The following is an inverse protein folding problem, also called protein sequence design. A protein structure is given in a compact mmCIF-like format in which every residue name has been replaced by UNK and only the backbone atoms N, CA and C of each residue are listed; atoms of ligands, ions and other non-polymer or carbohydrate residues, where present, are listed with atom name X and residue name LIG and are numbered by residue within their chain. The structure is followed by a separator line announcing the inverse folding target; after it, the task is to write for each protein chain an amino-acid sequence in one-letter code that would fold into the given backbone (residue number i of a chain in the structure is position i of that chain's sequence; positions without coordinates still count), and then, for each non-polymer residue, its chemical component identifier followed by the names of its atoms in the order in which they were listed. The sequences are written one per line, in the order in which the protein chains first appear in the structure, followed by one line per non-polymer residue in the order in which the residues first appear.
data_IF_896683854674
#
_entry.id   IF_896683854674
#
_cell.length_a   1.000
_cell.length_b   1.000
_cell.length_c   1.000
_cell.angle_alpha   90.00
_cell.angle_beta   90.00
_cell.angle_gamma   90.00
#
_symmetry.space_group_name_H-M   'P 1'
#
loop_
_entity.id
_entity.type
_entity.pdbx_description
1 polymer ?
#
# COMPACT_ATOMS: atom_id res chain seq x y z
N UNK A 1 13.47 -23.87 -6.62
CA UNK A 1 12.31 -24.37 -5.97
C UNK A 1 12.45 -24.53 -4.45
N UNK A 2 11.76 -24.27 -3.54
CA UNK A 2 12.22 -24.67 -2.47
C UNK A 2 10.90 -25.33 -1.71
N UNK A 3 11.69 -25.82 -0.47
CA UNK A 3 10.51 -26.77 0.57
C UNK A 3 10.63 -25.81 2.20
N UNK A 4 9.41 -25.70 2.31
CA UNK A 4 8.82 -24.32 3.57
C UNK A 4 8.06 -25.20 4.32
N UNK A 5 8.74 -26.11 5.54
CA UNK A 5 8.26 -26.82 6.22
C UNK A 5 8.14 -26.01 7.39
N UNK A 6 7.07 -27.25 7.93
CA UNK A 6 6.79 -26.96 9.80
C UNK A 6 6.76 -25.25 9.65
N UNK A 7 5.75 -24.77 9.12
CA UNK A 7 4.88 -23.38 9.34
C UNK A 7 3.33 -23.39 9.93
N UNK A 8 2.84 -22.05 10.09
CA UNK A 8 1.46 -21.86 10.48
C UNK A 8 1.33 -21.12 9.35
N UNK A 9 0.20 -21.46 8.57
CA UNK A 9 -0.44 -21.14 7.64
C UNK A 9 -2.11 -20.53 8.03
N UNK A 10 -3.05 -20.26 7.24
CA UNK A 10 -4.19 -19.72 7.36
C UNK A 10 -4.35 -20.69 6.09
N UNK A 11 -5.04 -21.33 5.94
CA UNK A 11 -6.24 -21.92 5.33
C UNK A 11 -7.93 -22.01 5.49
N UNK A 12 -8.44 -21.87 4.98
CA UNK A 12 -9.94 -21.50 4.79
C UNK A 12 -10.75 -21.30 5.97
N UNK A 13 -9.67 -20.61 6.93
CA UNK A 13 -10.11 -19.56 8.16
C UNK A 13 -9.00 -20.19 9.76
N UNK A 14 -8.41 -20.89 8.94
CA UNK A 14 -7.93 -22.16 10.54
C UNK A 14 -6.60 -21.92 10.43
N UNK A 15 -5.73 -21.90 11.12
CA UNK A 15 -4.75 -21.59 11.34
C UNK A 15 -4.08 -23.08 11.56
N UNK A 16 -3.47 -23.62 10.49
CA UNK A 16 -2.53 -25.08 10.35
C UNK A 16 -1.34 -25.10 10.05
N UNK A 17 -0.87 -26.21 10.75
CA UNK A 17 1.20 -26.49 10.76
C UNK A 17 1.15 -26.84 9.27
N UNK A 18 1.70 -26.27 8.24
CA UNK A 18 1.71 -26.97 6.73
C UNK A 18 3.36 -26.67 6.54
N UNK A 19 3.33 -27.55 4.85
CA UNK A 19 5.27 -27.41 4.40
C UNK A 19 4.01 -26.75 3.09
N UNK A 20 5.08 -25.94 2.52
CA UNK A 20 4.57 -25.06 1.66
C UNK A 20 5.91 -25.18 0.11
N UNK A 21 5.49 -26.14 -0.95
CA UNK A 21 6.42 -26.24 -1.47
C UNK A 21 6.25 -24.90 -2.92
N UNK A 22 7.33 -24.88 -2.96
CA UNK A 22 7.50 -23.37 -4.23
C UNK A 22 8.05 -23.97 -5.36
N UNK A 23 7.62 -24.29 -6.67
CA UNK A 23 8.09 -24.41 -8.55
C UNK A 23 8.58 -23.20 -9.12
N UNK A 24 9.35 -22.92 -9.14
CA UNK A 24 9.86 -21.56 -10.45
C UNK A 24 9.17 -19.83 -9.22
N UNK A 25 8.18 -19.50 -9.85
CA UNK A 25 7.44 -18.77 -8.87
C UNK A 25 5.96 -18.59 -8.71
N UNK A 26 5.91 -20.00 -8.63
CA UNK A 26 4.77 -20.49 -7.97
C UNK A 26 4.55 -21.20 -6.94
N UNK A 27 3.80 -21.10 -5.72
CA UNK A 27 3.17 -22.19 -5.21
C UNK A 27 3.08 -23.79 -5.87
N UNK A 28 3.57 -24.65 -5.59
CA UNK A 28 3.59 -25.47 -6.46
C UNK A 28 2.16 -26.91 -5.30
N UNK A 29 2.64 -26.40 -3.92
CA UNK A 29 1.76 -27.36 -3.32
C UNK A 29 1.51 -26.85 -2.15
N UNK A 30 0.58 -27.20 -1.02
CA UNK A 30 0.29 -26.74 0.41
C UNK A 30 -0.57 -27.75 1.23
N UNK A 31 0.03 -28.63 2.00
CA UNK A 31 -0.23 -29.71 2.87
C UNK A 31 -0.10 -29.16 4.10
N UNK A 32 -0.54 -30.32 5.35
CA UNK A 32 -0.48 -30.17 6.52
C UNK A 32 1.10 -30.76 6.82
N UNK A 33 1.87 -30.18 8.10
CA UNK A 33 2.98 -30.96 8.24
C UNK A 33 3.05 -32.30 8.11
N UNK A 34 1.90 -32.90 8.91
CA UNK A 34 2.40 -34.12 8.90
C UNK A 34 1.93 -35.36 7.95
N UNK A 35 2.04 -34.82 6.56
CA UNK A 35 2.41 -35.56 5.21
C UNK A 35 3.63 -35.24 5.06
N UNK A 36 3.66 -37.18 4.54
CA UNK A 36 5.16 -36.98 3.72
C UNK A 36 5.06 -35.97 2.31
N UNK A 37 6.37 -35.30 2.15
CA UNK A 37 6.82 -34.96 1.11
C UNK A 37 7.14 -35.92 -0.04
N UNK A 38 6.38 -35.37 -1.13
CA UNK A 38 6.35 -36.24 -2.43
C UNK A 38 8.00 -36.99 -2.91
N UNK A 39 8.15 -37.84 -2.78
CA UNK A 39 9.49 -38.38 -3.37
C UNK A 39 10.25 -37.28 -4.52
N UNK A 40 9.44 -37.09 -5.56
CA UNK A 40 9.30 -36.19 -6.41
C UNK A 40 10.60 -34.92 -6.26
N UNK A 41 10.29 -34.56 -5.04
CA UNK A 41 11.20 -33.48 -4.24
C UNK A 41 12.21 -33.66 -2.97
N UNK A 42 12.61 -34.78 -3.20
CA UNK A 42 13.82 -35.66 -2.21
C UNK A 42 14.71 -34.74 -2.24
N UNK A 43 15.70 -33.94 -3.16
CA UNK A 43 16.44 -33.44 -3.42
C UNK A 43 16.82 -32.44 -3.26
N UNK A 44 15.27 -31.53 -3.22
CA UNK A 44 15.33 -30.24 -2.86
C UNK A 44 16.22 -29.92 -1.39
N UNK A 45 16.20 -28.46 -1.37
CA UNK A 45 16.49 -27.68 0.29
C UNK A 45 15.50 -27.91 0.56
N UNK A 46 15.47 -27.90 2.43
CA UNK A 46 14.30 -27.48 2.97
C UNK A 46 14.85 -26.43 4.12
N UNK A 47 14.18 -25.72 4.08
CA UNK A 47 13.65 -24.42 5.45
C UNK A 47 12.64 -25.25 6.42
N UNK A 48 13.26 -25.40 7.44
CA UNK A 48 12.47 -25.25 8.35
C UNK A 48 11.72 -23.93 9.06
N UNK A 49 10.26 -23.42 8.78
CA UNK A 49 10.02 -22.44 9.83
C UNK A 49 9.78 -22.55 11.40
N UNK A 50 10.11 -23.16 11.75
CA UNK A 50 10.11 -23.71 13.34
C UNK A 50 8.83 -23.48 13.99
N UNK A 51 7.93 -24.11 13.13
CA UNK A 51 6.07 -23.13 13.76
C UNK A 51 5.79 -22.16 13.95
N UNK A 52 6.90 -21.23 13.15
CA UNK A 52 6.60 -19.70 12.96
C UNK A 52 5.61 -19.22 11.68
N UNK A 53 5.10 -18.10 11.69
CA UNK A 53 4.03 -17.81 11.18
C UNK A 53 4.07 -17.16 9.34
N UNK A 54 3.58 -18.32 8.27
CA UNK A 54 3.95 -17.93 7.57
C UNK A 54 2.78 -17.09 6.24
N UNK A 55 2.85 -16.04 6.24
CA UNK A 55 2.12 -15.60 5.28
C UNK A 55 1.93 -14.85 3.92
N UNK A 56 1.27 -14.88 2.87
CA UNK A 56 1.34 -14.04 1.45
C UNK A 56 2.46 -12.59 1.77
N UNK A 57 3.14 -12.77 0.68
CA UNK A 57 3.96 -11.35 1.07
C UNK A 57 3.05 -10.14 0.80
N UNK A 58 3.07 -8.93 1.32
CA UNK A 58 2.47 -7.75 1.80
C UNK A 58 2.58 -6.99 0.50
N UNK A 59 1.52 -6.23 0.65
CA UNK A 59 1.22 -5.43 -0.95
C UNK A 59 1.05 -4.15 -0.29
N UNK A 60 2.11 -2.92 -0.14
CA UNK A 60 2.00 -1.45 -0.04
C UNK A 60 1.44 -0.90 -1.02
N UNK A 61 0.21 -0.24 -1.29
CA UNK A 61 -0.07 0.99 -2.61
C UNK A 61 -0.11 2.32 -1.78
N UNK A 62 0.87 2.30 -1.18
CA UNK A 62 1.24 4.23 -0.65
C UNK A 62 2.16 4.13 0.04
N UNK A 63 3.32 4.46 -0.52
CA UNK A 63 4.68 4.36 0.11
C UNK A 63 5.44 6.11 -0.70
N UNK A 64 5.62 6.89 0.21
CA UNK A 64 6.80 7.82 -0.69
C UNK A 64 8.12 7.56 -0.53
N UNK A 65 8.79 7.12 0.46
CA UNK A 65 10.43 6.61 0.73
C UNK A 65 10.64 5.87 1.69
N UNK A 66 12.02 5.31 1.98
CA UNK A 66 12.89 4.78 3.03
C UNK A 66 14.03 5.01 2.97
N UNK A 67 14.55 4.67 3.90
CA UNK A 67 16.31 4.74 4.18
C UNK A 67 17.42 5.50 3.39
N UNK A 68 16.07 7.00 3.96
CA UNK A 68 17.03 8.16 3.25
C UNK A 68 16.35 8.29 1.75
N UNK A 69 15.92 7.58 0.87
CA UNK A 69 15.43 7.83 -0.48
C UNK A 69 13.68 8.07 -0.46
N UNK A 70 13.45 9.52 -1.56
CA UNK A 70 12.52 9.51 -1.56
C UNK A 70 11.93 8.90 -3.05
N UNK A 71 10.81 8.64 -3.45
CA UNK A 71 10.64 8.58 -4.90
C UNK A 71 10.35 9.52 -5.52
N UNK A 72 10.14 10.81 -5.16
CA UNK A 72 10.33 11.89 -6.09
C UNK A 72 11.95 12.36 -6.01
N UNK A 73 12.86 11.80 -5.79
CA UNK A 73 14.18 11.85 -5.94
C UNK A 73 14.95 11.93 -7.85
N UNK A 74 14.06 11.37 -8.42
CA UNK A 74 13.86 11.40 -9.71
C UNK A 74 15.32 10.54 -10.05
N UNK A 75 15.62 9.30 -9.24
CA UNK A 75 16.61 8.53 -9.75
C UNK A 75 16.23 6.80 -9.54
N UNK A 76 16.90 6.39 -10.17
CA UNK A 76 17.04 4.73 -10.23
C UNK A 76 17.39 4.22 -8.95
N UNK A 77 18.23 4.79 -7.89
CA UNK A 77 19.11 4.50 -6.98
C UNK A 77 17.67 4.28 -5.66
N UNK A 78 17.05 5.66 -5.35
CA UNK A 78 16.31 6.03 -4.87
C UNK A 78 14.99 5.12 -4.64
N UNK A 79 14.52 4.72 -5.98
CA UNK A 79 13.54 3.56 -5.97
C UNK A 79 13.61 2.18 -6.03
N UNK A 80 15.30 1.70 -6.72
CA UNK A 80 15.84 0.73 -5.65
C UNK A 80 16.40 0.01 -4.06
N UNK A 81 16.29 1.67 -3.43
CA UNK A 81 16.69 1.44 -2.48
C UNK A 81 15.20 1.04 -1.21
N UNK A 82 14.18 1.96 -1.98
CA UNK A 82 12.94 1.84 -1.28
C UNK A 82 12.30 0.27 -1.33
N UNK A 83 12.88 -0.27 -2.35
CA UNK A 83 12.53 -1.75 -3.30
C UNK A 83 13.08 -2.82 -1.88
N UNK A 84 14.35 -2.42 -1.64
CA UNK A 84 15.10 -3.28 -0.98
C UNK A 84 14.28 -2.95 0.91
N UNK A 85 14.08 -1.79 1.05
CA UNK A 85 13.79 -1.53 2.37
C UNK A 85 12.23 -2.24 2.48
N UNK A 86 11.16 -2.15 1.24
CA UNK A 86 9.68 -2.42 1.07
C UNK A 86 10.31 -4.48 1.45
N UNK A 87 11.30 -5.18 0.81
CA UNK A 87 11.63 -6.49 1.07
C UNK A 87 12.17 -7.10 2.37
N UNK A 88 12.97 -5.88 2.98
CA UNK A 88 13.21 -6.18 4.42
C UNK A 88 11.88 -6.01 5.49
N UNK A 89 10.86 -5.84 5.29
CA UNK A 89 9.83 -5.35 6.21
C UNK A 89 8.76 -6.10 5.92
N UNK A 90 8.89 -7.19 4.65
CA UNK A 90 7.82 -8.29 4.28
C UNK A 90 6.78 -7.77 3.51
N UNK A 91 7.03 -6.37 3.14
CA UNK A 91 6.18 -6.00 1.67
C UNK A 91 7.01 -6.19 0.11
N UNK A 92 6.54 -7.53 -0.07
CA UNK A 92 6.81 -7.95 -1.38
C UNK A 92 6.56 -6.93 -2.88
N UNK A 93 5.71 -6.39 -2.88
CA UNK A 93 5.27 -5.71 -4.14
C UNK A 93 5.00 -4.00 -3.55
N UNK A 94 5.02 -3.88 -4.63
CA UNK A 94 4.52 -1.99 -4.05
C UNK A 94 4.44 -0.62 -4.96
N UNK A 95 3.47 0.14 -5.10
CA UNK A 95 3.14 1.01 -5.89
C UNK A 95 4.17 2.39 -5.32
N UNK A 96 4.83 2.88 -6.49
CA UNK A 96 5.44 3.87 -6.28
C UNK A 96 4.93 5.41 -6.46
N UNK A 97 5.31 5.80 -5.49
CA UNK A 97 3.88 6.72 -5.20
C UNK A 97 4.48 8.21 -5.01
N UNK A 98 4.01 9.03 -5.88
CA UNK A 98 4.32 10.58 -6.34
C UNK A 98 3.60 11.25 -4.48
N UNK A 99 4.14 12.54 -4.60
CA UNK A 99 3.56 13.73 -4.18
C UNK A 99 3.67 14.69 -5.19
N UNK A 100 2.22 15.67 -4.63
CA UNK A 100 1.61 16.74 -5.52
C UNK A 100 3.42 17.51 -6.35
N UNK A 101 3.74 17.80 -6.94
CA UNK A 101 5.33 18.03 -7.86
C UNK A 101 4.79 18.56 -9.18
N UNK A 102 5.79 19.30 -9.69
CA UNK A 102 5.84 19.94 -10.68
C UNK A 102 5.69 18.85 -11.97
N UNK A 103 5.22 18.91 -13.52
CA UNK A 103 4.97 18.25 -14.29
C UNK A 103 6.57 17.52 -14.99
N UNK A 104 7.34 17.80 -15.10
CA UNK A 104 8.79 17.61 -14.85
C UNK A 104 9.14 16.83 -14.25
N UNK A 105 8.90 17.08 -12.94
CA UNK A 105 9.63 15.75 -12.04
C UNK A 105 8.84 14.81 -11.83
N UNK A 106 7.15 15.08 -11.90
CA UNK A 106 6.54 13.74 -11.88
C UNK A 106 7.02 13.02 -12.94
N UNK A 107 7.16 13.26 -14.70
CA UNK A 107 8.05 12.57 -15.70
C UNK A 107 8.86 12.01 -15.53
N UNK A 108 9.72 12.71 -14.73
CA UNK A 108 10.93 12.49 -14.41
C UNK A 108 10.98 10.79 -13.47
N UNK A 109 10.21 10.96 -12.15
CA UNK A 109 9.77 9.78 -11.38
C UNK A 109 9.52 8.81 -12.33
N UNK A 110 8.56 8.82 -12.99
CA UNK A 110 7.60 8.04 -13.82
C UNK A 110 9.03 7.03 -14.85
N UNK A 111 10.25 7.66 -15.37
CA UNK A 111 10.73 7.80 -16.39
C UNK A 111 11.83 6.60 -15.67
N UNK A 112 12.07 6.88 -14.55
CA UNK A 112 13.02 6.20 -13.49
C UNK A 112 12.79 5.00 -12.80
N UNK A 113 11.30 5.13 -12.52
CA UNK A 113 10.58 3.85 -12.26
C UNK A 113 10.74 3.01 -13.42
N UNK A 114 10.07 3.39 -14.49
CA UNK A 114 10.16 2.31 -15.93
C UNK A 114 11.30 1.68 -16.23
N UNK A 115 12.65 2.54 -15.47
CA UNK A 115 14.05 1.67 -15.79
C UNK A 115 14.31 0.55 -15.16
N UNK A 116 13.51 0.70 -13.83
CA UNK A 116 13.61 -0.15 -12.71
C UNK A 116 12.71 -1.27 -12.63
N UNK A 117 11.26 -0.85 -13.02
CA UNK A 117 10.63 -2.36 -13.70
C UNK A 117 10.99 -3.30 -13.75
N UNK A 118 10.85 -4.52 -13.40
CA UNK A 118 11.49 -6.23 -13.94
C UNK A 118 12.81 -6.33 -13.68
N UNK A 119 13.51 -4.91 -12.48
CA UNK A 119 14.89 -4.96 -12.44
C UNK A 119 15.41 -4.84 -10.44
N UNK A 120 13.98 -5.14 -10.36
CA UNK A 120 14.30 -5.01 -8.63
C UNK A 120 15.09 -5.09 -7.88
N UNK A 121 15.64 -5.09 -6.93
CA UNK A 121 17.02 -5.70 -6.08
C UNK A 121 15.91 -6.20 -4.87
N UNK A 122 14.65 -6.07 -4.71
CA UNK A 122 14.04 -6.48 -3.25
C UNK A 122 12.15 -6.35 -3.83
N UNK A 123 11.65 -5.61 -3.37
CA UNK A 123 10.01 -5.88 -3.63
C UNK A 123 9.65 -5.47 -4.92
N UNK A 124 8.85 -6.00 -5.73
CA UNK A 124 8.55 -6.07 -6.91
C UNK A 124 7.40 -4.41 -6.97
N UNK A 125 8.00 -3.53 -8.25
CA UNK A 125 7.01 -1.90 -8.60
C UNK A 125 5.45 -2.92 -9.03
N UNK A 126 4.53 -2.73 -8.55
CA UNK A 126 3.30 -3.27 -9.32
C UNK A 126 2.70 -2.10 -10.12
N UNK A 127 3.53 -0.93 -9.80
CA UNK A 127 2.63 0.11 -10.64
C UNK A 127 3.19 1.29 -9.87
N UNK A 128 2.57 2.57 -10.41
CA UNK A 128 2.48 4.11 -10.05
C UNK A 128 1.46 4.32 -9.06
N UNK A 129 1.29 5.15 -7.96
CA UNK A 129 0.32 5.76 -7.70
C UNK A 129 0.42 7.11 -7.83
N UNK A 130 -0.19 8.29 -8.36
CA UNK A 130 -0.16 9.29 -8.32
C UNK A 130 -1.15 9.69 -7.33
N UNK A 131 -0.19 10.32 -6.43
CA UNK A 131 -0.82 11.41 -5.10
C UNK A 131 -1.15 12.97 -5.64
N UNK A 132 -1.82 13.47 -5.76
CA UNK A 132 -1.92 15.07 -6.44
C UNK A 132 -1.71 14.85 -7.80
N UNK A 133 -1.09 16.09 -8.52
CA UNK A 133 -1.11 17.50 -7.92
C UNK A 133 -2.44 17.80 -7.61
N UNK A 134 -3.51 16.65 -8.04
CA UNK A 134 -5.19 17.93 -8.45
C UNK A 134 -5.92 17.66 -6.51
N UNK A 135 -5.60 18.45 -6.24
CA UNK A 135 -5.85 17.98 -4.38
C UNK A 135 -6.50 19.36 -3.46
N UNK A 136 -7.27 19.15 -2.90
CA UNK A 136 -7.95 20.75 -2.26
C UNK A 136 -6.59 21.29 -1.42
N UNK A 137 -6.68 22.59 -1.56
CA UNK A 137 -5.46 23.76 -1.16
C UNK A 137 -6.06 23.47 0.29
N UNK A 138 -7.31 23.72 0.71
CA UNK A 138 -7.56 23.37 2.01
C UNK A 138 -7.58 22.40 2.82
N UNK A 139 -7.29 21.35 2.30
CA UNK A 139 -6.85 19.76 2.65
C UNK A 139 -5.85 19.23 2.30
N UNK A 140 -4.60 20.51 1.97
CA UNK A 140 -3.32 20.04 1.63
C UNK A 140 -2.22 18.90 2.37
N UNK A 141 -2.95 18.80 3.80
CA UNK A 141 -2.08 18.61 4.74
C UNK A 141 -0.49 18.73 4.34
N UNK A 142 0.53 17.91 4.31
CA UNK A 142 1.46 18.12 3.94
C UNK A 142 2.52 18.51 2.68
N UNK A 143 1.07 18.31 1.83
CA UNK A 143 1.74 19.07 -0.01
C UNK A 143 1.68 20.28 0.11
N UNK A 144 2.69 20.18 -0.75
CA UNK A 144 3.16 21.17 -1.39
C UNK A 144 2.59 22.45 -2.18
N UNK A 145 1.78 23.63 -1.83
CA UNK A 145 0.57 24.32 -2.12
C UNK A 145 0.95 24.80 -3.38
N UNK A 146 2.93 24.80 -4.18
CA UNK A 146 2.84 25.40 -4.84
C UNK A 146 3.05 24.73 -6.04
N UNK A 147 2.49 23.44 -6.17
CA UNK A 147 2.13 22.53 -7.13
C UNK A 147 1.09 22.27 -6.88
N UNK A 148 0.27 22.29 -6.06
CA UNK A 148 -1.58 22.06 -6.16
C UNK A 148 -2.11 22.91 -7.18
N UNK A 149 -3.04 22.34 -8.19
CA UNK A 149 -4.11 22.78 -9.08
C UNK A 149 -4.67 21.74 -9.59
N UNK A 150 -6.12 22.70 -10.17
CA UNK A 150 -6.85 22.25 -10.71
C UNK A 150 -6.59 20.83 -11.90
N UNK A 151 -7.68 19.95 -11.42
CA UNK A 151 -7.90 18.70 -12.94
C UNK A 151 -7.47 19.53 -14.03
N UNK A 152 -6.49 18.74 -15.09
CA UNK A 152 -6.33 18.97 -16.54
C UNK A 152 -5.85 17.96 -17.04
N UNK A 153 -6.69 17.80 -17.92
CA UNK A 153 -6.90 16.53 -19.02
C UNK A 153 -5.51 16.33 -19.69
N UNK A 154 -4.98 17.62 -20.34
CA UNK A 154 -3.76 17.36 -21.19
C UNK A 154 -2.36 16.78 -20.54
N UNK A 155 -2.61 17.43 -19.45
CA UNK A 155 -1.46 17.31 -18.33
C UNK A 155 -1.28 16.05 -18.01
N UNK A 156 -2.80 15.25 -17.49
CA UNK A 156 -2.47 13.75 -17.32
C UNK A 156 -3.00 12.92 -18.03
N UNK A 157 -3.21 13.04 -19.66
CA UNK A 157 -2.81 12.66 -21.00
C UNK A 157 -1.21 12.25 -21.05
N UNK A 158 -0.30 13.39 -20.85
CA UNK A 158 0.81 13.53 -20.87
C UNK A 158 1.62 12.44 -19.93
N UNK A 159 1.44 12.26 -18.97
CA UNK A 159 1.87 11.38 -17.49
C UNK A 159 1.57 10.08 -17.98
N UNK A 160 0.13 9.97 -18.43
CA UNK A 160 -0.07 8.29 -19.13
C UNK A 160 0.62 7.89 -20.16
N UNK A 161 0.52 8.87 -21.41
CA UNK A 161 1.65 8.66 -22.46
C UNK A 161 3.33 8.59 -22.05
N UNK A 162 3.65 9.08 -20.77
CA UNK A 162 5.23 8.49 -20.33
C UNK A 162 4.87 7.40 -19.48
N UNK A 163 4.21 7.42 -18.58
CA UNK A 163 3.99 6.25 -17.78
C UNK A 163 3.50 4.43 -18.44
N UNK A 164 3.28 4.59 -19.88
CA UNK A 164 2.86 3.32 -20.73
C UNK A 164 2.68 2.20 -19.38
N UNK A 165 1.17 2.60 -18.95
CA UNK A 165 0.22 1.82 -18.61
C UNK A 165 0.95 1.22 -16.96
N UNK A 166 1.85 2.03 -16.76
CA UNK A 166 2.69 1.78 -15.05
C UNK A 166 1.42 2.53 -14.01
N UNK A 167 1.12 3.27 -14.48
CA UNK A 167 -0.18 3.89 -13.53
C UNK A 167 -1.25 2.75 -13.15
N UNK A 168 -1.52 2.17 -11.73
CA UNK A 168 -2.69 1.79 -11.01
C UNK A 168 -3.14 2.24 -10.08
N UNK A 169 -2.98 3.13 -9.97
CA UNK A 169 -3.92 3.91 -8.97
C UNK A 169 -3.51 5.96 -8.66
N UNK A 170 -4.86 6.32 -9.07
CA UNK A 170 -4.65 7.89 -9.13
C UNK A 170 -5.66 8.57 -8.11
N UNK A 171 -5.14 9.46 -7.07
CA UNK A 171 -5.66 10.35 -5.76
C UNK A 171 -6.11 11.68 -6.25
N UNK A 172 -6.59 12.08 -6.25
CA UNK A 172 -7.58 13.51 -6.81
C UNK A 172 -8.84 13.84 -5.57
N UNK A 173 -9.11 15.34 -5.14
CA UNK A 173 -10.28 15.75 -5.04
C UNK A 173 -11.16 15.97 -6.15
N UNK A 174 -12.43 14.95 -5.85
CA UNK A 174 -12.94 15.45 -7.09
C UNK A 174 -14.27 16.65 -7.24
N UNK A 175 -14.41 17.48 -6.21
CA UNK A 175 -15.01 18.94 -6.15
C UNK A 175 -14.17 19.76 -6.67
N UNK A 176 -13.02 19.66 -7.04
CA UNK A 176 -12.20 20.54 -7.62
C UNK A 176 -12.64 20.81 -9.60
N UNK A 177 -12.75 22.13 -9.87
CA UNK A 177 -13.00 22.22 -11.39
C UNK A 177 -12.29 21.51 -12.20
N UNK A 178 -13.00 20.59 -13.10
CA UNK A 178 -12.94 19.32 -13.82
C UNK A 178 -12.34 17.94 -13.38
N UNK A 179 -12.70 17.83 -12.09
CA UNK A 179 -12.48 16.49 -11.16
C UNK A 179 -13.20 15.65 -11.99
N UNK A 180 -14.85 15.64 -12.00
CA UNK A 180 -15.57 14.88 -12.58
C UNK A 180 -14.88 14.35 -13.93
N UNK A 181 -14.58 15.38 -15.03
CA UNK A 181 -14.59 14.87 -15.95
C UNK A 181 -12.85 14.44 -15.94
N UNK A 182 -12.24 14.36 -15.07
CA UNK A 182 -10.86 13.45 -14.48
C UNK A 182 -11.23 11.77 -14.31
N UNK A 183 -12.23 12.24 -13.53
CA UNK A 183 -12.68 10.75 -13.06
C UNK A 183 -13.44 9.68 -14.68
N UNK A 184 -13.90 10.12 -15.25
CA UNK A 184 -14.45 9.62 -16.34
C UNK A 184 -12.74 9.63 -17.46
N UNK A 185 -11.73 10.12 -17.56
CA UNK A 185 -11.08 9.89 -18.10
C UNK A 185 -10.01 8.67 -17.66
N UNK A 186 -10.09 8.67 -15.96
CA UNK A 186 -9.54 7.46 -15.32
C UNK A 186 -10.23 6.18 -15.33
N UNK A 187 -11.58 6.31 -15.61
CA UNK A 187 -12.25 5.13 -15.68
C UNK A 187 -11.68 4.47 -16.70
N UNK A 188 -11.69 5.51 -18.37
CA UNK A 188 -11.71 4.56 -19.61
C UNK A 188 -10.36 3.81 -19.54
N UNK A 189 -9.08 4.37 -18.32
CA UNK A 189 -8.29 3.50 -18.27
C UNK A 189 -8.04 2.18 -17.56
N UNK A 190 -9.11 1.92 -16.41
CA UNK A 190 -9.28 0.82 -15.84
C UNK A 190 -8.17 1.09 -14.75
N UNK A 191 -7.77 1.98 -14.08
CA UNK A 191 -6.98 2.62 -12.76
C UNK A 191 -8.04 2.47 -11.82
N UNK A 192 -7.61 2.54 -10.53
CA UNK A 192 -8.32 2.53 -9.31
C UNK A 192 -8.04 3.99 -9.06
N UNK A 193 -9.28 4.58 -8.77
CA UNK A 193 -9.46 5.79 -8.82
C UNK A 193 -10.09 6.21 -7.34
N UNK A 194 -8.98 7.05 -6.56
CA UNK A 194 -9.18 7.03 -5.06
C UNK A 194 -8.86 8.77 -4.88
N UNK A 195 -9.99 8.90 -3.56
CA UNK A 195 -9.97 10.15 -3.49
C UNK A 195 -9.52 10.95 -1.95
N UNK A 196 -8.69 11.52 -1.61
CA UNK A 196 -8.07 12.57 -0.42
C UNK A 196 -7.75 13.39 -0.56
N UNK A 197 -7.17 14.18 0.06
CA UNK A 197 -6.98 15.59 0.20
C UNK A 197 -8.01 16.53 -0.36
N UNK A 198 -9.35 16.28 -0.19
CA UNK A 198 -10.67 16.33 -0.60
C UNK A 198 -11.38 17.35 0.49
N UNK A 199 -12.12 18.22 0.05
CA UNK A 199 -13.18 19.16 1.07
C UNK A 199 -14.02 18.41 0.79
N UNK A 200 -14.62 17.55 -0.04
CA UNK A 200 -15.70 17.18 -0.59
C UNK A 200 -17.06 16.94 0.29
N UNK A 201 -17.80 17.79 -0.03
CA UNK A 201 -19.61 17.29 0.89
C UNK A 201 -19.67 15.63 0.70
N UNK A 202 -20.89 15.41 1.23
CA UNK A 202 -21.56 14.07 0.86
C UNK A 202 -21.91 13.86 -0.35
N UNK A 203 -22.63 14.72 -0.85
CA UNK A 203 -23.49 14.63 -2.13
C UNK A 203 -21.78 14.79 -3.67
N UNK A 204 -21.15 15.36 -3.26
CA UNK A 204 -19.98 15.15 -4.18
C UNK A 204 -18.94 14.18 -4.08
N UNK A 205 -18.62 13.52 -2.78
CA UNK A 205 -17.97 12.26 -2.82
C UNK A 205 -19.39 10.69 -3.39
N UNK A 206 -20.51 11.55 -3.10
CA UNK A 206 -21.36 10.13 -4.08
C UNK A 206 -21.50 10.30 -5.55
N UNK A 207 -21.66 11.61 -6.04
CA UNK A 207 -21.36 11.70 -7.19
C UNK A 207 -20.13 11.03 -7.56
N UNK A 208 -18.99 11.44 -7.31
CA UNK A 208 -17.94 11.12 -7.59
C UNK A 208 -17.80 9.36 -7.60
N UNK A 209 -18.65 8.38 -6.91
CA UNK A 209 -18.25 7.11 -6.33
C UNK A 209 -19.58 6.67 -7.56
N UNK A 210 -20.41 7.05 -7.78
CA UNK A 210 -21.24 6.60 -9.23
C UNK A 210 -20.55 7.12 -10.39
N UNK A 211 -19.67 8.10 -10.48
CA UNK A 211 -19.09 8.18 -11.82
C UNK A 211 -17.31 7.35 -11.59
N UNK A 212 -17.60 6.72 -10.97
CA UNK A 212 -16.68 5.60 -10.85
C UNK A 212 -14.82 5.50 -10.05
N UNK A 213 -14.97 6.63 -9.37
CA UNK A 213 -14.01 6.13 -7.44
C UNK A 213 -14.43 5.49 -7.13
N UNK A 214 -13.41 4.42 -6.51
CA UNK A 214 -13.69 3.16 -5.87
C UNK A 214 -12.99 2.89 -4.82
N UNK A 215 -12.44 3.93 -4.31
CA UNK A 215 -10.61 3.84 -3.45
C UNK A 215 -11.11 5.04 -2.48
N UNK A 216 -10.56 4.94 -0.89
CA UNK A 216 -9.90 6.47 -0.35
C UNK A 216 -8.61 6.65 -0.10
N UNK A 217 -7.93 7.20 -0.03
CA UNK A 217 -6.67 7.33 0.19
C UNK A 217 -6.06 7.53 1.47
N UNK A 218 -5.85 7.16 2.58
CA UNK A 218 -5.43 7.56 3.93
C UNK A 218 -6.70 7.82 4.58
N UNK A 219 -7.98 7.47 4.77
CA UNK A 219 -8.45 7.49 4.90
C UNK A 219 -8.86 8.28 6.79
N UNK A 220 -9.82 9.02 6.64
CA UNK A 220 -9.95 10.45 7.77
C UNK A 220 -8.75 11.60 7.87
N UNK A 221 -8.14 11.24 7.31
CA UNK A 221 -6.24 11.76 6.98
C UNK A 221 -6.56 13.20 5.54
N UNK A 222 -6.29 14.52 5.85
CA UNK A 222 -6.90 15.42 5.55
C UNK A 222 -8.13 15.19 4.48
N UNK A 223 -9.10 15.26 5.20
CA UNK A 223 -10.53 14.83 5.43
C UNK A 223 -11.23 16.31 6.27
N UNK A 224 -12.82 16.18 5.48
CA UNK A 224 -13.61 16.92 6.81
C UNK A 224 -14.11 16.14 7.99
N UNK A 225 -13.82 16.49 8.99
CA UNK A 225 -14.57 15.38 10.25
C UNK A 225 -15.92 14.71 9.80
N UNK A 226 -16.19 14.05 10.35
CA UNK A 226 -17.98 13.41 10.48
C UNK A 226 -18.71 14.59 11.79
N UNK A 227 -19.10 14.89 10.97
CA UNK A 227 -19.81 15.65 11.28
C UNK A 227 -21.89 15.53 11.01
N UNK A 228 -23.01 15.16 12.38
CA UNK A 228 -24.23 14.49 12.26
C UNK A 228 -24.85 15.51 11.17
N UNK A 229 -24.56 16.82 10.55
CA UNK A 229 -25.04 17.65 9.70
C UNK A 229 -24.93 17.64 8.34
N UNK A 230 -23.59 17.77 8.46
CA UNK A 230 -22.49 17.70 7.22
C UNK A 230 -21.57 16.75 7.53
N UNK A 231 -22.12 15.39 7.05
CA UNK A 231 -21.44 14.17 7.44
C UNK A 231 -20.13 13.93 6.53
N UNK A 232 -19.70 14.53 5.15
CA UNK A 232 -18.54 14.60 4.67
C UNK A 232 -17.96 13.38 3.30
N UNK A 233 -17.13 13.56 3.24
CA UNK A 233 -16.64 12.09 2.26
C UNK A 233 -16.22 10.88 3.05
N UNK A 234 -15.90 11.44 4.44
CA UNK A 234 -15.49 9.78 5.00
C UNK A 234 -16.75 9.03 5.03
N UNK A 235 -17.96 9.72 5.54
CA UNK A 235 -19.00 9.11 5.96
C UNK A 235 -19.94 8.52 4.47
N UNK A 236 -19.69 9.18 3.34
CA UNK A 236 -19.89 8.60 2.16
C UNK A 236 -19.25 7.59 1.24
N UNK A 237 -17.46 7.57 1.80
CA UNK A 237 -17.00 6.82 1.85
C UNK A 237 -17.64 5.00 2.52
N UNK A 238 -17.36 5.26 3.95
CA UNK A 238 -17.42 4.26 5.02
C UNK A 238 -19.12 3.33 4.93
N UNK A 239 -20.01 4.29 4.49
CA UNK A 239 -21.63 3.79 3.99
C UNK A 239 -21.32 3.01 2.33
N UNK A 240 -20.71 2.93 1.89
CA UNK A 240 -20.48 3.00 0.48
C UNK A 240 -20.00 1.37 0.20
N UNK A 241 -20.69 0.33 0.25
CA UNK A 241 -19.70 -0.88 0.11
C UNK A 241 -19.13 -1.16 -1.32
N UNK A 242 -19.16 -0.16 -2.31
CA UNK A 242 -18.53 -0.85 -3.39
C UNK A 242 -16.98 0.16 -3.10
N UNK A 243 -16.77 1.31 -2.07
CA UNK A 243 -15.78 1.90 -2.28
C UNK A 243 -15.00 0.91 -1.07
N UNK A 244 -13.56 0.89 -1.38
CA UNK A 244 -12.12 0.69 -0.35
C UNK A 244 -11.48 1.51 0.18
N UNK A 245 -10.89 1.87 1.19
CA UNK A 245 -10.22 2.47 1.99
C UNK A 245 -8.93 2.24 2.36
N UNK A 246 -7.80 3.15 2.14
CA UNK A 246 -6.66 2.76 2.77
C UNK A 246 -6.19 3.08 4.30
N UNK A 247 -6.12 2.64 5.26
CA UNK A 247 -5.84 2.71 6.69
C UNK A 247 -3.84 2.93 7.09
N UNK A 248 -3.71 4.26 7.80
CA UNK A 248 -2.52 4.43 8.80
C UNK A 248 -2.66 3.61 9.44
N UNK A 249 -2.03 2.24 9.77
CA UNK A 249 -2.28 2.09 10.99
C UNK A 249 -0.83 2.19 11.98
N UNK A 250 -0.87 3.17 12.52
CA UNK A 250 0.67 3.65 13.22
C UNK A 250 0.73 3.57 15.16
N UNK A 251 -0.80 4.06 14.94
CA UNK A 251 -0.91 4.58 16.38
C UNK A 251 -0.89 5.95 16.30
N UNK A 252 -0.85 6.36 15.77
CA UNK A 252 -0.60 8.10 15.67
C UNK A 252 -1.57 8.77 14.58
N UNK A 253 -1.92 8.16 13.17
CA UNK A 253 -2.48 8.91 12.00
C UNK A 253 -3.89 8.05 12.58
N UNK A 254 -4.59 6.83 13.26
CA UNK A 254 -5.61 6.75 13.27
C UNK A 254 -5.51 6.32 14.98
N UNK A 255 -6.89 6.80 15.99
CA UNK A 255 -7.37 5.78 17.06
C UNK A 255 -7.14 4.39 16.54
N UNK A 256 -7.03 3.66 17.75
CA UNK A 256 -7.55 2.28 17.50
C UNK A 256 -9.07 2.19 17.38
N UNK A 257 -9.31 2.90 18.29
CA UNK A 257 -11.42 3.24 18.22
C UNK A 257 -11.98 3.15 16.94
N UNK A 258 -11.35 3.96 15.95
CA UNK A 258 -11.26 4.27 14.65
C UNK A 258 -10.52 3.13 13.71
N UNK A 259 -9.52 2.83 13.90
CA UNK A 259 -9.37 1.28 13.06
C UNK A 259 -10.61 0.72 13.01
N UNK A 260 -10.85 0.05 14.54
CA UNK A 260 -11.92 -1.16 15.07
C UNK A 260 -13.06 -0.23 14.14
N UNK A 261 -13.96 0.85 13.91
CA UNK A 261 -14.70 1.17 13.83
C UNK A 261 -14.83 1.22 12.33
N UNK A 262 -13.73 0.96 11.18
CA UNK A 262 -13.72 1.10 9.77
C UNK A 262 -14.10 -0.06 9.58
N UNK A 263 -13.10 -1.09 10.38
CA UNK A 263 -13.07 -2.85 10.04
C UNK A 263 -14.60 -3.60 10.49
N UNK A 264 -15.25 -2.73 11.84
CA UNK A 264 -16.33 -2.88 11.89
C UNK A 264 -17.64 -2.59 10.48
N UNK A 265 -17.65 -1.54 9.97
CA UNK A 265 -18.22 -1.21 8.29
C UNK A 265 -17.61 -1.45 7.51
N UNK A 266 -16.16 -1.92 7.28
CA UNK A 266 -16.22 -2.30 5.83
C UNK A 266 -16.16 -3.78 5.47
N UNK A 267 -15.35 -4.12 6.40
CA UNK A 267 -15.07 -5.67 6.58
C UNK A 267 -13.29 -5.61 6.00
N UNK A 268 -12.80 -6.93 5.89
CA UNK A 268 -11.34 -6.88 5.78
C UNK A 268 -11.28 -6.95 4.11
N UNK A 269 -12.47 -7.16 3.28
CA UNK A 269 -12.28 -7.21 1.90
C UNK A 269 -12.11 -5.45 1.28
N UNK A 270 -12.70 -4.37 1.87
CA UNK A 270 -12.52 -3.24 1.98
C UNK A 270 -11.70 -2.30 2.38
N UNK A 271 -10.41 -3.01 3.14
CA UNK A 271 -9.55 -2.28 4.02
C UNK A 271 -8.00 -2.68 2.88
N UNK A 272 -7.40 -1.26 3.04
CA UNK A 272 -5.99 -1.47 2.76
C UNK A 272 -5.01 -0.93 3.65
N UNK A 273 -4.58 -2.19 4.78
CA UNK A 273 -3.41 -1.43 5.20
C UNK A 273 -2.24 -0.62 4.88
N UNK A 274 -1.76 0.28 4.58
CA UNK A 274 -1.17 0.81 4.02
C UNK A 274 0.49 1.67 4.94
N UNK A 275 1.33 1.71 4.47
CA UNK A 275 2.42 2.78 5.56
C UNK A 275 2.04 4.47 5.14
N UNK A 276 2.12 4.57 4.21
CA UNK A 276 2.50 6.05 3.86
C UNK A 276 3.56 7.11 4.11
N UNK A 277 4.54 5.78 4.49
CA UNK A 277 5.74 5.88 4.44
C UNK A 277 6.98 7.45 3.64
N UNK A 278 7.58 8.27 4.45
CA UNK A 278 8.48 8.70 4.07
C UNK A 278 9.79 7.98 4.06
N UNK A 279 10.92 9.09 3.31
CA UNK A 279 12.22 8.38 3.90
C UNK A 279 12.98 8.21 5.14
N UNK A 280 11.92 8.51 6.18
CA UNK A 280 12.66 8.05 7.51
C UNK A 280 12.25 6.94 7.99
N UNK A 281 11.59 6.17 7.26
CA UNK A 281 11.23 4.70 7.54
C UNK A 281 12.73 3.85 7.16
N UNK A 282 12.67 2.86 8.23
CA UNK A 282 14.14 2.47 8.52
C UNK A 282 15.34 2.94 8.63
N UNK A 283 15.08 4.37 8.88
CA UNK A 283 16.18 5.08 9.32
C UNK A 283 16.22 5.47 10.93
N UNK A 284 15.00 6.01 11.12
CA UNK A 284 14.46 6.73 12.78
C UNK A 284 14.34 8.18 12.73
N UNK A 285 14.49 8.71 13.84
CA UNK A 285 14.88 10.05 14.24
C UNK A 285 15.65 11.22 13.42
N UNK A 286 15.24 12.26 13.31
CA UNK A 286 15.95 13.60 12.68
C UNK A 286 15.15 14.58 11.51
N UNK A 287 16.01 14.81 10.49
CA UNK A 287 15.49 15.95 10.24
C UNK A 287 15.49 15.71 8.80
N UNK A 288 14.38 15.71 7.88
CA UNK A 288 14.21 15.56 6.40
C UNK A 288 13.79 16.94 5.61
N UNK A 289 13.83 16.57 4.42
CA UNK A 289 12.98 17.26 3.47
C UNK A 289 11.86 16.17 2.88
N UNK A 290 11.07 16.86 2.61
CA UNK A 290 9.72 15.94 2.14
C UNK A 290 8.99 17.02 1.52
N UNK A 291 8.84 16.71 -0.11
CA UNK A 291 7.46 17.44 -0.54
C UNK A 291 8.16 18.83 -0.58
N UNK A 292 9.22 19.08 -0.75
CA UNK A 292 10.09 20.38 -0.39
C UNK A 292 9.83 21.07 0.64
N UNK A 293 9.22 20.36 2.26
CA UNK A 293 9.39 21.03 3.44
C UNK A 293 9.93 20.20 4.78
N UNK A 294 10.59 21.17 5.07
CA UNK A 294 11.53 20.62 6.11
C UNK A 294 10.32 19.81 7.25
N UNK A 295 10.81 18.35 7.31
CA UNK A 295 10.01 17.42 8.44
C UNK A 295 11.21 17.12 9.42
N UNK A 296 10.66 17.18 10.73
CA UNK A 296 11.19 16.84 11.71
C UNK A 296 10.32 14.98 12.54
N UNK A 297 11.41 14.23 12.40
CA UNK A 297 10.94 13.50 13.24
C UNK A 297 11.03 12.73 14.84
N UNK A 298 10.35 12.74 15.35
CA UNK A 298 10.81 12.57 16.66
C UNK A 298 9.73 11.65 17.40
N UNK A 299 10.57 10.43 18.20
CA UNK A 299 9.45 9.20 18.17
C UNK A 299 9.15 8.42 17.37
N UNK A 300 9.53 8.69 16.11
CA UNK A 300 9.19 7.87 14.95
C UNK A 300 8.04 8.78 14.52
N UNK A 301 7.33 9.73 15.00
CA UNK A 301 6.25 10.73 14.04
C UNK A 301 7.20 12.07 13.82
N UNK A 302 6.67 11.56 12.16
CA UNK A 302 6.95 13.07 11.04
C UNK A 302 5.92 14.29 11.38
N UNK A 303 6.48 15.39 11.46
CA UNK A 303 5.89 16.20 11.28
C UNK A 303 6.13 17.63 10.64
N UNK A 304 5.39 18.35 10.21
CA UNK A 304 5.77 19.69 9.91
C UNK A 304 6.27 20.97 10.83
N UNK A 305 6.95 21.76 10.75
CA UNK A 305 7.40 23.25 11.89
C UNK A 305 5.56 23.40 12.44
N UNK A 306 4.49 23.81 11.84
CA UNK A 306 3.56 24.03 12.37
C UNK A 306 2.42 22.76 13.51
N UNK A 307 2.98 21.86 13.12
CA UNK A 307 2.42 20.39 13.93
C UNK A 307 1.86 19.42 12.89
N UNK A 308 1.26 19.86 11.42
CA UNK A 308 0.95 19.02 10.72
C UNK A 308 1.68 17.55 10.82
N UNK A 309 1.18 16.47 10.55
CA UNK A 309 1.44 15.48 10.52
C UNK A 309 2.10 15.08 9.05
N UNK A 310 3.01 14.40 8.80
CA UNK A 310 3.66 14.32 7.35
C UNK A 310 4.20 12.94 7.05
N UNK A 311 2.95 12.34 6.35
CA UNK A 311 3.51 10.96 6.34
C UNK A 311 3.59 10.43 7.47
N UNK A 312 3.75 8.94 7.53
CA UNK A 312 4.43 7.96 8.57
C UNK A 312 5.99 7.64 8.82
N UNK A 313 6.68 6.58 9.40
CA UNK A 313 7.62 6.12 9.59
C UNK A 313 7.91 4.52 9.73
N UNK A 314 6.09 3.88 9.53
CA UNK A 314 5.57 2.72 9.58
C UNK A 314 6.11 1.81 8.97
N UNK A 315 6.23 0.59 9.58
CA UNK A 315 6.53 -0.54 7.83
C UNK A 315 5.25 -1.86 8.24
N UNK A 316 5.40 -1.99 6.51
CA UNK A 316 4.19 -2.98 7.08
C UNK A 316 3.92 -4.42 7.86
N UNK A 317 4.76 -4.86 8.70
CA UNK A 317 4.96 -5.52 9.39
C UNK A 317 4.14 -5.17 10.54
N UNK A 318 5.44 -4.03 11.10
CA UNK A 318 4.24 -3.09 12.50
C UNK A 318 3.13 -2.88 12.06
N UNK A 319 2.70 -2.43 10.86
CA UNK A 319 1.30 -1.83 10.39
C UNK A 319 0.93 -2.88 10.66
N UNK A 320 0.80 -4.37 10.10
CA UNK A 320 0.50 -5.96 10.71
C UNK A 320 -0.02 -6.26 12.26
N UNK A 321 0.85 -6.02 12.64
CA UNK A 321 1.05 -6.15 14.54
C UNK A 321 0.15 -5.34 14.94
N UNK A 322 0.12 -4.26 14.92
CA UNK A 322 -0.72 -2.70 15.63
C UNK A 322 -2.00 -2.98 14.98
N UNK A 323 -2.29 -3.54 13.37
CA UNK A 323 -3.84 -3.71 13.17
C UNK A 323 -4.28 -5.83 14.23
N UNK A 324 -3.72 -6.04 14.50
CA UNK A 324 -3.58 -7.13 15.28
C UNK A 324 -4.11 -7.05 16.90
N UNK A 325 -2.97 -6.15 17.20
CA UNK A 325 -2.98 -5.35 18.95
C UNK A 325 -4.20 -4.68 18.78
N UNK A 326 -5.09 -3.96 17.91
CA UNK A 326 -6.06 -2.89 18.32
C UNK A 326 -7.33 -3.21 18.04
N UNK A 327 -7.26 -5.31 17.91
CA UNK A 327 -8.39 -5.80 18.08
C UNK A 327 -8.94 -6.64 16.59
N UNK A 328 -8.38 -5.98 15.70
CA UNK A 328 -8.19 -6.77 14.29
C UNK A 328 -8.47 -8.48 14.20
N UNK A 329 -8.57 -9.19 13.56
CA UNK A 329 -8.15 -10.67 14.08
C UNK A 329 -6.88 -10.65 13.06
N UNK A 330 -6.08 -11.29 13.44
CA UNK A 330 -4.80 -11.82 12.74
C UNK A 330 -5.23 -12.13 11.11
N UNK A 331 -5.82 -12.70 11.06
CA UNK A 331 -6.47 -12.94 9.73
C UNK A 331 -6.67 -12.08 8.82
N UNK A 332 -7.75 -11.01 9.21
CA UNK A 332 -8.19 -10.20 8.90
C UNK A 332 -7.17 -8.89 8.61
N UNK A 333 -6.06 -8.68 9.45
CA UNK A 333 -4.98 -8.06 9.79
C UNK A 333 -4.06 -8.54 8.13
N UNK A 334 -4.28 -10.42 8.10
CA UNK A 334 -3.23 -10.57 7.06
C UNK A 334 -3.95 -9.85 5.48
N UNK A 335 -5.48 -10.13 5.59
CA UNK A 335 -6.19 -10.05 4.19
C UNK A 335 -5.96 -8.29 4.03
N UNK A 336 -6.18 -7.30 4.56
CA UNK A 336 -5.68 -6.33 4.62
C UNK A 336 -4.65 -5.86 4.36
N UNK A 337 -3.29 -6.44 4.26
CA UNK A 337 -1.99 -6.32 4.23
C UNK A 337 -1.68 -7.50 2.45
N UNK A 338 -2.32 -8.24 2.09
CA UNK A 338 -1.88 -8.98 1.15
C UNK A 338 -2.96 -9.16 -0.27
N UNK A 339 -4.44 -10.03 0.55
CA UNK A 339 -5.23 -10.42 -1.13
C UNK A 339 -5.99 -9.14 -1.35
N UNK A 340 -6.54 -8.32 -0.04
CA UNK A 340 -6.98 -6.90 -0.33
C UNK A 340 -6.58 -6.01 -1.44
N UNK A 341 -5.10 -5.89 -1.18
CA UNK A 341 -4.65 -4.60 -2.16
C UNK A 341 -4.72 -5.28 -3.41
N UNK A 342 -4.28 -6.46 -3.16
CA UNK A 342 -3.81 -7.33 -4.74
C UNK A 342 -5.10 -7.35 -5.68
N UNK A 343 -6.11 -7.65 -5.02
CA UNK A 343 -7.83 -7.58 -5.84
C UNK A 343 -8.33 -6.40 -6.08
N UNK A 344 -7.75 -5.01 -5.16
CA UNK A 344 -7.83 -3.77 -5.65
C UNK A 344 -7.50 -3.08 -6.78
N UNK A 345 -5.76 -3.98 -7.17
CA UNK A 345 -5.32 -3.41 -7.73
C UNK A 345 -5.61 -4.29 -8.88
N UNK A 346 -6.05 -5.94 -9.32
CA UNK A 346 -6.62 -6.87 -10.08
C UNK A 346 -5.34 -7.71 -10.65
N UNK A 347 -4.24 -7.57 -9.65
CA UNK A 347 -3.17 -8.41 -9.29
C UNK A 347 -3.57 -10.05 -9.48
N UNK A 348 -3.80 -10.54 -10.41
CA UNK A 348 -4.10 -11.90 -10.23
C UNK A 348 -3.31 -12.71 -9.82
N UNK A 349 -3.62 -13.97 -9.10
CA UNK A 349 -2.81 -14.91 -8.10
C UNK A 349 -1.80 -14.34 -7.10
N UNK A 350 -2.28 -13.40 -6.69
CA UNK A 350 -1.12 -12.49 -5.30
C UNK A 350 -2.02 -12.57 -4.02
N UNK A 351 -1.26 -12.40 -3.10
CA UNK A 351 -2.18 -12.04 -1.98
C UNK A 351 -2.88 -13.37 -1.17
N UNK A 352 -2.25 -14.82 -1.76
CA UNK A 352 -2.75 -16.23 -0.86
C UNK A 352 -1.70 -17.54 -1.01
N UNK A 353 -1.95 -18.26 0.23
CA UNK A 353 -0.53 -19.13 0.39
C UNK A 353 -1.71 -20.29 -0.13
N UNK A 354 -1.93 -20.24 -1.62
CA UNK A 354 -2.57 -21.46 -2.25
C UNK A 354 -2.02 -21.70 -3.84
N UNK A 355 -2.00 -22.96 -4.03
CA UNK A 355 -1.84 -23.92 -5.15
C UNK A 355 -2.04 -22.72 -6.46
N UNK A 356 -0.60 -22.48 -6.96
CA UNK A 356 -1.04 -22.01 -8.44
C UNK A 356 -0.78 -19.98 -8.37
N UNK A 357 -0.60 -19.64 -6.61
CA UNK A 357 -0.37 -18.39 -7.13
C UNK A 357 1.31 -18.24 -7.02
N UNK A 358 1.51 -16.82 -6.90
CA UNK A 358 3.02 -16.30 -6.88
C UNK A 358 3.27 -16.80 -5.65
N UNK A 359 4.37 -17.22 -5.56
CA UNK A 359 5.34 -17.82 -4.20
C UNK A 359 6.04 -16.11 -3.66
N UNK A 360 5.24 -15.52 -3.25
CA UNK A 360 5.64 -14.02 -2.71
C UNK A 360 5.25 -14.80 -1.07
N UNK A 361 5.86 -14.55 -0.24
CA UNK A 361 5.81 -14.81 1.29
C UNK A 361 6.81 -14.73 2.17
N UNK A 362 6.07 -14.49 3.25
CA UNK A 362 6.50 -13.96 4.27
C UNK A 362 6.46 -14.73 5.54
N UNK A 363 8.03 -15.32 6.37
CA UNK A 363 8.09 -15.71 7.76
C UNK A 363 8.53 -14.84 8.53
N UNK A 364 7.01 -14.97 9.55
CA UNK A 364 7.10 -13.99 10.74
C UNK A 364 7.63 -14.94 11.81
N UNK A 365 8.12 -14.44 12.94
CA UNK A 365 8.17 -14.32 14.32
C UNK A 365 6.90 -14.18 15.07
N UNK A 366 7.01 -14.80 16.42
CA UNK A 366 6.04 -14.32 17.44
C UNK A 366 5.81 -12.34 18.13
N UNK A 367 6.54 -11.94 17.03
CA UNK A 367 7.08 -10.83 17.46
C UNK A 367 6.51 -9.87 16.34
N UNK A 368 5.96 -10.63 15.10
CA UNK A 368 5.82 -10.48 13.57
C UNK A 368 6.86 -9.67 13.26
N UNK A 369 8.37 -9.69 13.66
CA UNK A 369 9.42 -9.47 13.25
C UNK A 369 9.75 -10.51 12.12
N UNK A 370 10.19 -9.47 10.53
CA UNK A 370 10.41 -10.68 9.40
C UNK A 370 11.64 -11.65 9.95
N UNK A 371 11.52 -13.08 9.41
CA UNK A 371 12.51 -14.06 9.62
C UNK A 371 13.21 -13.98 8.05
N UNK A 372 12.21 -14.17 7.01
CA UNK A 372 12.56 -14.30 5.83
C UNK A 372 11.42 -13.79 4.86
N UNK A 373 11.95 -13.08 3.64
CA UNK A 373 11.29 -12.57 2.58
C UNK A 373 10.92 -13.70 1.71
N UNK A 374 10.47 -14.36 0.61
CA UNK A 374 10.37 -14.51 -1.07
C UNK A 374 9.56 -13.61 -1.28
N UNK A 375 10.43 -13.67 -2.87
CA UNK A 375 9.76 -13.10 -3.61
C UNK A 375 10.06 -14.11 -4.89
N UNK A 376 8.78 -13.72 -5.80
CA UNK A 376 9.01 -14.97 -6.90
C UNK A 376 9.65 -16.21 -6.38
N UNK A 377 9.41 -16.77 -5.39
CA UNK A 377 9.52 -18.43 -4.65
C UNK A 377 10.96 -18.03 -4.79
N UNK A 378 12.07 -17.15 -4.65
CA UNK A 378 13.64 -17.14 -4.67
C UNK A 378 13.73 -16.14 -3.15
N UNK A 379 14.38 -16.96 -2.24
CA UNK A 379 15.02 -16.22 -0.96
C UNK A 379 15.18 -15.06 -0.83
N UNK A 380 14.84 -13.62 -0.34
CA UNK A 380 15.35 -12.63 -0.45
C UNK A 380 16.93 -12.62 1.04
#
# INVERSE_FOLDING_TARGET
MAIIKNVKVYKESELINATVITEGNLIAEVFPTSKIIPEKYSTEQIFDGNGQLLIPGMIDVHIHGAKNYDMMDGSTESIQAVSMACAETGCTSFLVTSVSSSLEDLIQMIRQTKKVVGKEQGAKIAGIHLEGPYLNIEKKGMQNPAYLRHPDLKEMKQIFDEADGLIKMVTIAPELPGGIELIDFLKKRGVVIAIAHSNATYEEAQDAFEKGATHITHCFNAMPAIHHRAPGLVTAALENDAVSVQTIVDGVHLHPGIVRLIHKIKGPDKIVLTTDALQAMGVGDGEYIFGGHQVTVKEGIARLQDGTLASSTVTMNKSLRLSNEFGISLQDSIQMATSTPAEILGMKKFGRIEKGYIADLVLLDEKFEVLTTWINGEKY
#
